data_IF_779246454830
#
_entry.id   IF_779246454830
#
_cell.length_a   1.000
_cell.length_b   1.000
_cell.length_c   1.000
_cell.angle_alpha   90.00
_cell.angle_beta   90.00
_cell.angle_gamma   90.00
#
_symmetry.space_group_name_H-M   'P 1'
#
loop_
_entity.id
_entity.type
_entity.pdbx_description
1 polymer ?
#
# COMPACT_ATOMS: atom_id res chain seq x y z
N UNK A 1 1.14 -10.62 -0.14
CA UNK A 1 0.79 -9.76 -0.96
C UNK A 1 1.93 -9.31 -1.57
N UNK A 2 3.80 -9.63 -1.36
CA UNK A 2 4.71 -9.94 -2.69
C UNK A 2 5.02 -10.87 -2.76
N UNK A 3 4.89 -11.17 -4.08
CA UNK A 3 5.66 -12.19 -4.66
C UNK A 3 6.63 -11.66 -5.79
N UNK A 4 7.70 -12.56 -6.27
CA UNK A 4 8.36 -12.14 -7.35
C UNK A 4 8.65 -10.59 -7.74
N UNK A 5 8.89 -9.96 -6.90
CA UNK A 5 8.49 -8.26 -6.87
C UNK A 5 8.13 -7.64 -7.53
N UNK A 6 6.63 -8.30 -7.43
CA UNK A 6 4.70 -7.91 -7.70
C UNK A 6 4.16 -7.95 -6.45
N UNK A 7 3.56 -6.67 -6.20
CA UNK A 7 2.10 -6.52 -4.74
C UNK A 7 0.66 -7.07 -5.78
N UNK A 8 0.30 -7.63 -4.76
CA UNK A 8 -1.06 -8.38 -5.11
C UNK A 8 -2.24 -8.07 -4.08
N UNK A 9 -2.93 -7.59 -4.68
CA UNK A 9 -3.98 -7.11 -3.37
C UNK A 9 -5.45 -8.09 -3.60
N UNK A 10 -5.78 -8.78 -3.11
CA UNK A 10 -7.16 -9.64 -3.37
C UNK A 10 -6.94 -10.58 -4.41
N UNK A 11 -6.06 -10.77 -5.01
CA UNK A 11 -5.26 -11.38 -6.48
C UNK A 11 -5.17 -11.11 -7.61
N UNK A 12 -5.41 -8.83 -7.84
CA UNK A 12 -4.89 -8.48 -8.77
C UNK A 12 -3.69 -8.09 -8.38
N UNK A 13 -2.92 -7.50 -9.78
CA UNK A 13 -1.34 -7.20 -9.35
C UNK A 13 -1.71 -5.61 -9.33
N UNK A 14 -0.76 -5.16 -8.30
CA UNK A 14 -0.67 -3.40 -8.44
C UNK A 14 0.59 -3.07 -8.81
N UNK A 15 0.45 -1.84 -9.71
CA UNK A 15 1.99 -1.07 -10.58
C UNK A 15 2.46 -0.49 -9.08
N UNK A 16 3.58 -1.15 -8.12
CA UNK A 16 3.95 -0.06 -7.19
C UNK A 16 5.29 0.38 -7.15
N UNK A 17 4.79 2.11 -8.01
CA UNK A 17 6.04 3.31 -8.19
C UNK A 17 7.55 2.48 -7.32
N UNK A 18 8.35 2.65 -7.77
CA UNK A 18 9.71 2.27 -6.98
C UNK A 18 9.82 3.46 -5.41
N UNK A 19 8.88 4.91 -5.51
CA UNK A 19 8.82 5.13 -3.91
C UNK A 19 8.34 4.81 -2.96
N UNK A 20 7.42 4.05 -3.80
CA UNK A 20 6.43 3.38 -2.78
C UNK A 20 6.73 2.10 -2.18
N UNK A 21 7.51 1.52 -2.85
CA UNK A 21 8.14 -0.14 -3.06
C UNK A 21 8.36 -0.89 -1.16
N UNK A 22 9.20 0.30 -0.54
CA UNK A 22 9.42 0.09 0.98
C UNK A 22 8.16 -0.02 1.75
N UNK A 23 7.33 0.85 1.67
CA UNK A 23 5.92 1.10 2.17
C UNK A 23 4.83 0.17 1.98
N UNK A 24 4.97 -0.69 1.04
CA UNK A 24 3.97 -1.44 0.13
C UNK A 24 5.10 -2.67 0.69
N UNK A 25 5.80 -3.06 1.01
CA UNK A 25 6.75 -4.01 1.61
C UNK A 25 6.35 -4.54 2.69
N UNK A 26 6.63 -3.39 3.58
CA UNK A 26 6.06 -3.38 4.92
C UNK A 26 4.58 -3.43 5.18
N UNK A 27 3.97 -2.97 3.99
CA UNK A 27 2.44 -3.44 4.59
C UNK A 27 2.23 -5.16 3.96
N UNK A 28 3.10 -5.62 3.11
CA UNK A 28 3.05 -6.77 2.83
C UNK A 28 3.01 -7.98 3.98
N UNK A 29 4.34 -7.46 4.39
CA UNK A 29 4.98 -8.16 5.71
C UNK A 29 4.14 -8.27 7.06
N UNK A 30 3.72 -7.27 7.49
CA UNK A 30 2.84 -6.76 9.08
C UNK A 30 1.53 -6.41 8.62
N UNK A 31 1.14 -6.55 7.72
CA UNK A 31 -0.60 -6.53 7.07
C UNK A 31 -0.77 -5.16 7.93
N UNK A 32 -0.03 -4.05 8.56
CA UNK A 32 -0.06 -2.78 8.82
C UNK A 32 0.62 -1.33 8.29
N UNK A 33 0.74 -0.60 7.91
CA UNK A 33 1.44 0.71 7.48
C UNK A 33 1.61 1.97 8.39
N UNK A 34 2.28 2.12 9.41
CA UNK A 34 2.62 3.43 9.97
C UNK A 34 2.89 4.79 8.84
N UNK A 35 1.48 5.25 8.68
CA UNK A 35 2.02 6.47 8.29
C UNK A 35 2.56 8.21 8.61
N UNK A 36 2.42 7.81 9.91
CA UNK A 36 2.50 9.05 10.63
C UNK A 36 3.41 9.58 10.64
N UNK A 37 4.99 9.15 10.07
CA UNK A 37 5.89 9.76 9.55
C UNK A 37 6.66 9.59 8.02
N UNK A 38 5.77 9.67 7.54
CA UNK A 38 5.40 9.36 5.92
C UNK A 38 5.52 11.04 5.41
N UNK A 39 6.21 11.62 4.41
CA UNK A 39 6.53 12.59 3.88
C UNK A 39 5.06 13.16 3.26
N UNK A 40 4.18 14.37 2.86
CA UNK A 40 3.01 14.82 2.48
C UNK A 40 3.01 14.07 0.95
N UNK A 41 4.17 14.41 0.41
CA UNK A 41 3.84 13.86 -1.14
C UNK A 41 3.89 12.28 -0.99
N UNK A 42 4.82 11.68 0.13
CA UNK A 42 4.55 9.76 -0.75
C UNK A 42 3.06 9.55 0.03
N UNK A 43 2.57 9.70 1.31
CA UNK A 43 1.60 10.28 1.22
C UNK A 43 0.47 10.12 0.45
N UNK A 44 0.56 11.52 0.10
CA UNK A 44 -0.20 11.47 -1.01
C UNK A 44 -0.59 10.42 -2.63
N UNK A 45 0.93 10.16 -2.50
CA UNK A 45 0.92 8.83 -3.71
C UNK A 45 0.41 7.73 -3.48
N UNK A 46 0.51 7.05 -2.10
CA UNK A 46 -0.07 5.88 -1.47
C UNK A 46 -1.39 6.06 -1.11
N UNK A 47 -2.20 7.48 -1.29
CA UNK A 47 -3.20 7.26 -0.74
C UNK A 47 -4.19 6.90 -2.31
N UNK A 48 -3.76 8.21 -2.90
CA UNK A 48 -4.13 7.70 -4.38
C UNK A 48 -3.92 6.05 -4.93
N UNK A 49 -2.77 5.44 -4.51
CA UNK A 49 -2.47 4.46 -5.30
C UNK A 49 -3.74 3.18 -4.09
N UNK A 50 -4.09 3.43 -3.27
CA UNK A 50 -4.67 2.48 -2.24
C UNK A 50 -6.39 2.65 -2.20
N UNK A 51 -6.58 4.01 -2.34
CA UNK A 51 -7.59 4.70 -2.60
C UNK A 51 -8.81 3.75 -3.09
N UNK A 52 -8.75 3.02 -3.91
CA UNK A 52 -9.88 2.31 -5.03
C UNK A 52 -10.06 1.52 -4.24
N UNK A 53 -8.88 0.55 -3.46
CA UNK A 53 -8.86 -1.08 -2.78
C UNK A 53 -9.55 -0.77 -1.29
N UNK A 54 -8.91 0.65 -0.60
CA UNK A 54 -10.03 0.91 0.86
C UNK A 54 -11.65 0.80 0.21
N UNK A 55 -11.68 1.47 -0.89
CA UNK A 55 -13.54 1.55 -1.22
C UNK A 55 -13.96 0.14 -1.39
N UNK A 56 -12.84 -0.49 -2.07
CA UNK A 56 -13.53 -1.99 -2.11
C UNK A 56 -13.52 -2.67 -1.49
N UNK A 57 -12.76 -2.35 0.04
CA UNK A 57 -12.86 -2.62 1.36
C UNK A 57 -11.55 -4.23 1.63
N UNK A 58 -10.64 -3.52 0.81
CA UNK A 58 -9.71 -4.74 0.85
C UNK A 58 -8.97 -4.00 2.15
N UNK A 59 -8.23 -2.81 2.25
CA UNK A 59 -7.78 -1.88 3.54
C UNK A 59 -9.18 -1.35 4.47
N UNK A 60 -8.52 -1.33 5.54
CA UNK A 60 -9.59 -0.61 6.29
C UNK A 60 -8.62 0.91 7.31
N UNK A 61 -8.78 1.68 7.57
CA UNK A 61 -7.93 2.73 8.51
C UNK A 61 -8.26 1.95 9.70
N UNK A 62 -6.63 1.84 10.17
CA UNK A 62 -6.54 1.34 12.01
C UNK A 62 -6.71 2.89 12.84
N UNK A 63 -7.89 2.66 13.46
CA UNK A 63 -8.12 3.20 14.85
C UNK A 63 -6.72 3.65 15.66
#
# INVERSE_FOLDING_TARGET
LFWQDTFYLNGETLAVPSTLKTCMKMLADTRQLDCTQLEEALLANLADMLYPHYLAGYLALGD
#
